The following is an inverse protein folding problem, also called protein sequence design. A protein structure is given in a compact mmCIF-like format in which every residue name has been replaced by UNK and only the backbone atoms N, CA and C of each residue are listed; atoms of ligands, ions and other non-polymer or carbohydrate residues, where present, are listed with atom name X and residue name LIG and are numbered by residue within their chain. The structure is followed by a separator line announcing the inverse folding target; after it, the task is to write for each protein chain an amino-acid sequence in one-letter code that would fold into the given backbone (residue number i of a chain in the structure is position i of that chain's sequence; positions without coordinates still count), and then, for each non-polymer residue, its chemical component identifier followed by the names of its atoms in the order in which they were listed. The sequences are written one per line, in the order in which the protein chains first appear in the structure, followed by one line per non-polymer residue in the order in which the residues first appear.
data_IF_842571730299
#
_entry.id   IF_842571730299
#
_cell.length_a   1.000
_cell.length_b   1.000
_cell.length_c   1.000
_cell.angle_alpha   90.00
_cell.angle_beta   90.00
_cell.angle_gamma   90.00
#
_symmetry.space_group_name_H-M   'P 1'
#
loop_
_entity.id
_entity.type
_entity.pdbx_description
1 polymer ?
#
# COMPACT_ATOMS: atom_id res chain seq x y z
N UNK A 1 -2.67 -4.56 14.20
CA UNK A 1 -3.55 -3.96 14.01
C UNK A 1 -4.55 -4.37 12.68
N UNK A 2 -5.89 -4.74 12.96
CA UNK A 2 -6.10 -5.12 11.56
C UNK A 2 -7.60 -4.61 11.20
N UNK A 3 -7.63 -4.30 9.62
CA UNK A 3 -8.87 -3.45 8.95
C UNK A 3 -9.45 -4.39 8.30
N UNK A 4 -10.94 -3.91 8.22
CA UNK A 4 -11.74 -4.23 6.80
C UNK A 4 -11.69 -3.70 5.65
N UNK A 5 -11.40 -3.89 4.58
CA UNK A 5 -11.59 -3.38 3.66
C UNK A 5 -12.65 -3.26 2.52
N UNK A 6 -13.35 -2.40 1.98
CA UNK A 6 -14.34 -1.99 0.87
C UNK A 6 -14.04 -1.81 -0.28
N UNK A 7 -14.13 -2.90 -0.90
CA UNK A 7 -13.73 -3.15 -2.61
C UNK A 7 -14.61 -2.20 -3.41
N UNK A 8 -14.81 -1.27 -4.08
CA UNK A 8 -16.07 -0.42 -3.94
C UNK A 8 -16.04 -1.13 -6.02
N UNK A 9 -15.14 -1.91 -6.68
CA UNK A 9 -15.85 -2.33 -7.83
C UNK A 9 -16.45 -3.42 -7.28
N UNK A 10 -16.40 -4.60 -6.46
CA UNK A 10 -17.14 -6.01 -5.95
C UNK A 10 -18.70 -5.56 -5.13
N UNK A 11 -18.50 -3.82 -4.70
CA UNK A 11 -18.89 -3.22 -3.23
C UNK A 11 -19.16 -4.90 -2.28
N UNK A 12 -18.08 -5.51 -2.16
CA UNK A 12 -17.59 -6.39 -1.26
C UNK A 12 -16.97 -5.71 0.21
N UNK A 13 -17.39 -6.52 1.41
CA UNK A 13 -16.34 -5.91 2.29
C UNK A 13 -15.15 -7.24 2.29
N UNK A 14 -14.40 -7.25 2.34
CA UNK A 14 -12.66 -8.57 2.60
C UNK A 14 -12.08 -7.46 4.15
N UNK A 15 -11.53 -8.72 4.13
CA UNK A 15 -10.91 -9.03 5.64
C UNK A 15 -11.60 -9.47 7.00
N UNK A 16 -11.34 -9.39 8.00
CA UNK A 16 -10.14 -8.14 7.88
C UNK A 16 -8.57 -8.83 8.20
N UNK A 17 -7.78 -7.97 7.82
CA UNK A 17 -6.21 -8.34 7.23
C UNK A 17 -5.31 -7.51 8.25
N UNK A 18 -4.78 -7.84 8.50
CA UNK A 18 -3.49 -6.57 9.46
C UNK A 18 -2.88 -6.08 8.24
N UNK A 19 -2.24 -5.44 8.68
CA UNK A 19 -1.15 -3.96 7.75
C UNK A 19 -0.04 -4.93 7.31
N UNK A 20 0.52 -6.02 7.55
CA UNK A 20 1.69 -7.13 7.21
C UNK A 20 1.09 -7.93 6.07
N UNK A 21 0.03 -8.19 5.74
CA UNK A 21 -1.04 -8.69 5.08
C UNK A 21 -1.48 -7.66 3.68
N UNK A 22 -1.65 -6.81 3.97
CA UNK A 22 -1.68 -5.30 2.90
C UNK A 22 -0.54 -5.35 1.90
N UNK A 23 0.94 -5.30 2.66
CA UNK A 23 2.10 -5.53 2.28
C UNK A 23 2.60 -6.48 0.50
N UNK A 24 1.99 -7.66 1.48
CA UNK A 24 1.70 -8.68 0.52
C UNK A 24 0.78 -9.23 -0.83
N UNK A 25 -0.02 -7.91 -0.39
CA UNK A 25 -1.14 -8.01 -1.92
C UNK A 25 -1.17 -6.54 -2.58
N UNK A 26 0.00 -6.34 -3.40
CA UNK A 26 0.26 -5.05 -3.65
C UNK A 26 -1.83 -4.62 -4.34
N UNK A 27 -1.95 -4.07 -4.33
CA UNK A 27 -3.42 -3.24 -5.49
C UNK A 27 -4.46 -4.02 -4.71
N UNK A 28 -4.30 -3.93 -3.42
CA UNK A 28 -6.04 -4.18 -2.75
C UNK A 28 -6.15 -3.04 -1.82
N UNK A 29 -5.27 -2.97 -1.79
CA UNK A 29 -5.31 -1.08 -0.80
C UNK A 29 -4.96 -0.09 -2.15
N UNK A 30 -5.99 1.40 -2.73
CA UNK A 30 -5.71 2.13 -3.03
C UNK A 30 -6.31 3.28 -2.20
N UNK A 31 -5.34 4.65 -3.16
CA UNK A 31 -5.83 6.30 -2.03
C UNK A 31 -7.47 6.49 -1.71
N UNK A 32 -7.96 5.82 -2.71
CA UNK A 32 -9.65 5.55 -2.46
C UNK A 32 -10.50 4.78 -1.83
N UNK A 33 -9.28 3.58 -1.78
CA UNK A 33 -10.20 2.56 -0.58
C UNK A 33 -10.56 2.75 0.64
N UNK A 34 -11.74 2.77 0.92
CA UNK A 34 -12.12 2.63 1.90
C UNK A 34 -11.88 1.52 3.21
N UNK A 35 -11.46 2.08 4.66
CA UNK A 35 -10.82 1.00 5.14
C UNK A 35 -11.34 1.31 6.58
N UNK A 36 -11.98 0.13 7.61
CA UNK A 36 -12.28 0.46 9.41
C UNK A 36 -11.56 -0.49 10.00
N UNK A 37 -10.83 -0.41 11.18
CA UNK A 37 -10.26 -0.83 11.95
C UNK A 37 -11.20 -1.89 12.04
N UNK A 38 -10.64 -3.23 12.93
CA UNK A 38 -11.57 -4.33 13.92
C UNK A 38 -12.36 -3.54 15.06
N UNK A 39 -13.60 -3.71 14.89
CA UNK A 39 -14.33 -3.31 16.00
C UNK A 39 -15.08 -2.01 15.87
N UNK A 40 -14.68 -1.73 14.25
CA UNK A 40 -15.46 -0.68 13.49
C UNK A 40 -16.92 -1.44 13.94
N UNK A 41 -18.01 0.09 14.25
CA UNK A 41 -19.89 -0.73 14.46
C UNK A 41 -20.33 0.47 13.15
N UNK A 42 -19.80 1.16 13.62
CA UNK A 42 -20.48 2.58 12.28
C UNK A 42 -20.06 2.76 11.13
N UNK A 43 -21.09 3.59 10.57
CA UNK A 43 -20.16 3.93 8.94
C UNK A 43 -19.29 4.75 9.21
N UNK A 44 -19.40 6.38 10.25
CA UNK A 44 -18.33 6.47 10.47
C UNK A 44 -17.02 6.75 10.56
N UNK A 45 -16.79 4.82 11.19
CA UNK A 45 -15.91 4.45 11.42
C UNK A 45 -14.80 4.11 10.11
N UNK A 46 -15.57 4.12 9.40
CA UNK A 46 -15.01 3.86 7.51
C UNK A 46 -14.44 4.94 7.18
N UNK A 47 -12.78 4.75 6.95
CA UNK A 47 -12.11 6.02 6.34
C UNK A 47 -11.35 5.60 5.35
N UNK A 48 -11.19 6.49 4.28
CA UNK A 48 -10.11 6.14 3.45
C UNK A 48 -8.48 6.22 3.95
N UNK A 49 -7.91 4.88 3.37
CA UNK A 49 -6.34 4.52 3.32
C UNK A 49 -6.01 5.58 3.50
N UNK A 50 -5.50 6.72 2.51
CA UNK A 50 -4.83 7.78 2.94
C UNK A 50 -5.20 8.84 4.35
N UNK A 51 -6.33 8.52 5.15
CA UNK A 51 -6.83 8.93 6.30
C UNK A 51 -6.56 8.13 7.53
N UNK A 52 -5.52 7.12 7.31
CA UNK A 52 -5.10 6.12 8.23
C UNK A 52 -3.74 6.06 8.14
N UNK A 53 -2.83 7.01 8.95
CA UNK A 53 -1.82 7.50 9.32
C UNK A 53 -0.91 5.53 8.93
N UNK A 54 -0.77 5.02 9.81
CA UNK A 54 -0.63 3.56 9.46
C UNK A 54 -0.38 2.50 8.04
N UNK A 55 -1.76 3.27 7.51
CA UNK A 55 -1.77 2.55 6.00
C UNK A 55 -1.80 3.17 4.72
N UNK A 56 -1.71 4.68 4.91
CA UNK A 56 -0.72 5.64 4.50
C UNK A 56 0.99 5.25 4.48
N UNK A 57 1.16 5.28 5.48
CA UNK A 57 2.65 4.62 5.29
C UNK A 57 3.33 3.65 4.53
N UNK A 58 1.98 2.74 4.65
CA UNK A 58 1.93 0.98 3.42
C UNK A 58 2.11 2.09 1.98
N UNK A 59 1.18 2.47 1.65
CA UNK A 59 0.70 3.18 0.59
C UNK A 59 2.36 3.58 -0.19
N UNK A 60 2.43 4.21 1.23
CA UNK A 60 4.22 5.20 0.60
C UNK A 60 5.19 4.48 0.33
N UNK A 61 4.93 3.29 1.45
CA UNK A 61 5.99 1.88 0.84
C UNK A 61 5.78 1.03 0.52
N UNK A 62 4.54 1.11 -0.81
CA UNK A 62 4.36 -0.05 -1.90
C UNK A 62 4.48 0.73 -3.07
N UNK A 63 4.40 2.20 -3.12
CA UNK A 63 4.29 3.64 -4.08
C UNK A 63 5.85 3.91 -4.40
N UNK A 64 6.84 3.94 -2.95
CA UNK A 64 7.87 3.24 -3.08
C UNK A 64 7.73 1.82 -3.58
N UNK A 65 8.46 1.01 -5.17
CA UNK A 65 8.95 0.39 -4.59
C UNK A 65 10.52 1.12 -3.67
N UNK A 66 11.11 0.52 -3.07
CA UNK A 66 11.90 0.19 -3.15
C UNK A 66 12.72 -0.13 -4.36
N UNK A 67 13.18 0.52 -4.93
CA UNK A 67 14.09 0.69 -6.09
C UNK A 67 15.11 -0.11 -5.02
N UNK A 68 15.51 -1.04 -5.02
CA UNK A 68 17.01 -1.49 -4.32
C UNK A 68 17.69 -0.14 -5.22
N UNK A 69 17.97 0.74 -4.26
CA UNK A 69 18.96 2.05 -4.82
C UNK A 69 19.68 1.61 -5.67
N UNK A 70 19.16 1.60 -7.27
CA UNK A 70 19.83 1.23 -8.14
C UNK A 70 21.11 2.55 -8.45
N UNK A 71 22.06 2.55 -7.74
CA UNK A 71 23.04 2.91 -7.63
C UNK A 71 23.50 3.31 -9.00
N UNK A 72 22.55 4.43 -9.63
CA UNK A 72 23.25 4.92 -10.63
C UNK A 72 24.86 4.77 -10.94
N UNK A 73 25.76 3.96 -11.32
CA UNK A 73 27.16 4.08 -11.60
C UNK A 73 26.74 5.09 -12.89
N UNK A 74 27.34 6.80 -12.06
CA UNK A 74 27.78 7.51 -12.62
C UNK A 74 29.04 7.45 -14.07
N UNK A 75 28.47 7.32 -15.22
CA UNK A 75 29.52 7.54 -16.17
C UNK A 75 29.18 6.05 -17.07
N UNK A 76 28.98 6.46 -18.26
CA UNK A 76 29.60 5.06 -19.15
C UNK A 76 30.89 4.76 -19.69
N UNK A 77 31.82 3.84 -18.74
CA UNK A 77 32.99 3.54 -19.39
C UNK A 77 33.05 3.08 -20.75
N UNK A 78 33.98 4.09 -21.29
CA UNK A 78 34.37 3.14 -23.03
C UNK A 78 34.82 2.18 -23.00
N UNK A 79 34.36 1.09 -24.12
CA UNK A 79 35.53 0.25 -23.71
C UNK A 79 36.61 -0.03 -24.49
N UNK A 80 37.74 -0.41 -23.87
CA UNK A 80 39.33 -0.69 -24.23
C UNK A 80 39.79 -0.90 -25.62
N UNK A 81 39.98 -0.04 -26.19
CA UNK A 81 40.57 -0.54 -27.91
C UNK A 81 41.25 -1.60 -27.90
N UNK A 82 40.82 -2.75 -28.77
CA UNK A 82 42.28 -3.59 -28.71
C UNK A 82 41.83 -4.01 -30.45
#
# INVERSE_FOLDING_TARGET
MRFWVFDKRTKKILGPYSVERFKAMPGLLTLDTKVAPEGASRVHDWRKVKDVPVLKGLLDAVGTPENPEVVEPDEPTPPPKR
#
